data_IF_056937216875
#
_entry.id   IF_056937216875
#
_cell.length_a   1.000
_cell.length_b   1.000
_cell.length_c   1.000
_cell.angle_alpha   90.00
_cell.angle_beta   90.00
_cell.angle_gamma   90.00
#
_symmetry.space_group_name_H-M   'P 1'
#
loop_
_entity.id
_entity.type
_entity.pdbx_description
1 polymer ?
#
# COMPACT_ATOMS: atom_id res chain seq x y z
N UNK A 1 11.05 -45.98 -27.13
CA UNK A 1 10.92 -47.44 -26.78
C UNK A 1 11.31 -47.16 -25.23
N UNK A 2 11.16 -48.08 -24.20
CA UNK A 2 10.52 -48.98 -23.72
C UNK A 2 10.43 -48.44 -22.34
N UNK A 3 9.88 -48.00 -21.44
CA UNK A 3 8.61 -49.22 -20.24
C UNK A 3 9.04 -49.91 -19.56
N UNK A 4 8.85 -50.21 -18.44
CA UNK A 4 9.05 -50.49 -17.32
C UNK A 4 9.08 -50.45 -16.21
N UNK A 5 7.76 -50.70 -15.77
CA UNK A 5 6.68 -50.62 -14.95
C UNK A 5 7.10 -52.12 -13.70
N UNK A 6 6.72 -51.84 -12.69
CA UNK A 6 6.09 -52.48 -11.77
C UNK A 6 6.46 -52.06 -9.92
N UNK A 7 5.70 -52.06 -9.19
CA UNK A 7 4.56 -52.94 -8.64
C UNK A 7 5.03 -53.77 -7.54
N UNK A 8 4.34 -53.93 -5.95
CA UNK A 8 3.80 -54.51 -4.87
C UNK A 8 4.96 -54.78 -4.46
N UNK A 9 4.73 -54.97 -2.82
CA UNK A 9 3.73 -55.22 -1.47
C UNK A 9 3.96 -55.51 -0.56
N UNK A 10 3.56 -54.63 0.52
CA UNK A 10 2.86 -55.74 1.64
C UNK A 10 3.56 -56.34 2.25
N UNK A 11 3.86 -56.30 3.83
CA UNK A 11 3.42 -57.16 5.23
C UNK A 11 3.30 -56.58 6.07
N UNK A 12 2.50 -56.20 6.37
CA UNK A 12 2.13 -56.03 8.30
C UNK A 12 2.89 -57.11 9.14
N UNK A 13 3.20 -56.89 10.41
CA UNK A 13 2.73 -57.47 11.36
C UNK A 13 2.84 -56.13 12.83
N UNK A 14 1.76 -56.08 13.43
CA UNK A 14 1.51 -55.44 14.77
C UNK A 14 2.20 -55.98 15.97
N UNK A 15 2.81 -55.07 17.02
CA UNK A 15 2.65 -55.75 18.52
C UNK A 15 2.84 -54.60 19.46
N UNK A 16 2.00 -54.23 20.42
CA UNK A 16 1.62 -53.29 21.60
C UNK A 16 2.60 -53.34 22.59
N UNK A 17 3.04 -52.54 22.98
CA UNK A 17 3.32 -52.33 24.87
C UNK A 17 3.42 -50.49 25.00
N UNK A 18 2.42 -50.64 25.74
CA UNK A 18 2.21 -49.47 27.09
C UNK A 18 3.78 -48.71 27.12
N UNK A 19 3.07 -46.78 27.49
CA UNK A 19 2.73 -46.53 28.54
C UNK A 19 4.10 -46.28 29.21
N UNK A 20 3.89 -44.72 28.64
CA UNK A 20 4.67 -43.73 30.37
C UNK A 20 4.03 -42.17 29.69
N UNK A 21 2.98 -41.52 29.72
CA UNK A 21 2.76 -40.55 29.99
C UNK A 21 3.94 -39.64 30.87
N UNK A 22 4.54 -38.71 30.00
CA UNK A 22 5.32 -37.39 30.91
C UNK A 22 4.67 -36.47 30.46
N UNK A 23 3.77 -35.84 31.35
CA UNK A 23 3.12 -34.23 31.31
C UNK A 23 4.14 -33.43 31.15
N UNK A 24 4.22 -33.09 29.68
CA UNK A 24 5.09 -31.67 29.68
C UNK A 24 3.86 -30.60 29.47
N UNK A 25 4.03 -29.75 30.77
CA UNK A 25 3.45 -28.39 30.77
C UNK A 25 3.56 -27.70 29.51
N UNK A 26 3.08 -27.73 28.63
CA UNK A 26 3.13 -26.51 27.42
C UNK A 26 2.49 -25.12 28.29
N UNK A 27 3.26 -24.53 28.53
CA UNK A 27 3.29 -22.75 28.77
C UNK A 27 3.03 -22.35 27.32
N UNK A 28 1.66 -22.14 27.80
CA UNK A 28 0.77 -21.29 26.69
C UNK A 28 1.11 -19.81 26.87
N UNK A 29 2.15 -19.33 25.46
CA UNK A 29 2.18 -17.57 25.87
C UNK A 29 1.47 -17.25 25.15
N UNK A 30 0.58 -16.17 26.49
CA UNK A 30 -0.58 -15.76 26.09
C UNK A 30 0.25 -14.64 24.56
N UNK A 31 -0.19 -14.60 23.64
CA UNK A 31 -0.23 -13.25 22.89
C UNK A 31 -0.78 -12.41 23.08
N UNK A 32 -0.17 -11.46 23.95
CA UNK A 32 -0.83 -10.06 24.08
C UNK A 32 -0.94 -9.55 23.13
N UNK A 33 -2.47 -9.78 22.02
CA UNK A 33 -3.02 -8.98 21.38
C UNK A 33 -3.00 -7.75 21.99
N UNK A 34 -1.98 -6.19 21.21
CA UNK A 34 -2.29 -5.06 21.69
C UNK A 34 -3.63 -4.51 21.19
N UNK A 35 -4.64 -4.64 22.02
CA UNK A 35 -5.96 -4.08 21.07
C UNK A 35 -5.41 -2.62 20.67
N UNK A 36 -6.03 -1.91 19.57
CA UNK A 36 -5.74 -0.57 19.11
C UNK A 36 -6.58 0.05 19.84
N UNK A 37 -5.73 1.03 19.95
CA UNK A 37 -6.17 1.98 21.06
C UNK A 37 -6.34 3.20 20.12
N UNK A 38 -7.45 2.91 19.05
CA UNK A 38 -8.31 4.02 18.71
C UNK A 38 -9.94 4.01 18.79
N UNK A 39 -9.96 5.05 18.65
CA UNK A 39 -11.81 4.89 18.89
C UNK A 39 -12.36 4.40 17.71
N UNK A 40 -12.93 2.86 17.71
CA UNK A 40 -13.21 1.88 16.51
C UNK A 40 -15.00 2.59 16.47
N UNK A 41 -15.39 3.59 16.51
CA UNK A 41 -16.72 3.96 16.26
C UNK A 41 -16.83 3.83 14.77
N UNK A 42 -17.91 4.10 14.53
CA UNK A 42 -18.15 3.70 12.84
C UNK A 42 -17.95 5.37 12.05
N UNK A 43 -17.25 5.65 11.42
CA UNK A 43 -16.76 6.84 10.64
C UNK A 43 -18.26 7.12 9.90
N UNK A 44 -18.24 8.07 9.78
CA UNK A 44 -19.84 8.39 8.66
C UNK A 44 -19.18 9.70 7.90
N UNK A 45 -19.48 9.25 6.60
CA UNK A 45 -18.51 10.11 6.04
C UNK A 45 -19.83 10.75 5.14
N UNK A 46 -19.97 12.12 4.72
CA UNK A 46 -21.02 13.29 3.98
C UNK A 46 -20.51 13.10 2.71
N UNK A 47 -19.60 13.23 2.32
CA UNK A 47 -19.05 13.19 1.15
C UNK A 47 -17.83 12.91 0.69
N UNK A 48 -17.72 12.19 -0.16
CA UNK A 48 -16.79 11.79 -0.82
C UNK A 48 -16.30 11.69 -2.48
N UNK A 49 -14.96 12.11 -3.05
CA UNK A 49 -14.80 11.79 -4.87
C UNK A 49 -13.33 12.24 -4.92
N UNK A 50 -12.94 12.33 -6.27
CA UNK A 50 -12.19 12.28 -6.96
C UNK A 50 -12.22 13.69 -7.77
N UNK A 51 -10.85 14.82 -8.03
CA UNK A 51 -10.98 15.68 -9.03
C UNK A 51 -9.49 15.50 -9.33
N UNK A 52 -9.54 16.40 -10.90
CA UNK A 52 -7.75 16.65 -11.03
C UNK A 52 -7.33 18.42 -10.48
N UNK A 53 -6.28 18.39 -10.11
CA UNK A 53 -5.87 19.94 -9.87
C UNK A 53 -5.06 20.31 -10.58
N UNK A 54 -4.82 21.84 -11.11
CA UNK A 54 -3.81 22.00 -11.97
C UNK A 54 -3.46 21.21 -13.18
N UNK A 55 -2.60 20.90 -13.67
CA UNK A 55 -2.23 20.51 -15.00
C UNK A 55 -2.48 21.56 -16.88
N UNK A 56 -2.15 21.32 -17.38
CA UNK A 56 -2.08 21.78 -18.65
C UNK A 56 -3.06 21.47 -19.77
N UNK A 57 -3.30 21.73 -20.97
CA UNK A 57 -3.84 21.38 -22.34
C UNK A 57 -2.71 21.52 -23.10
N UNK A 58 -2.49 20.64 -24.07
CA UNK A 58 -1.51 20.32 -25.11
C UNK A 58 -2.47 19.73 -26.54
N UNK A 59 -2.33 20.20 -27.10
CA UNK A 59 -2.93 20.17 -28.70
C UNK A 59 -1.63 19.87 -29.54
N UNK A 60 -2.13 18.98 -30.25
CA UNK A 60 -0.69 18.39 -31.36
C UNK A 60 -1.17 18.82 -32.35
N UNK A 61 0.15 19.25 -33.54
CA UNK A 61 -0.09 19.89 -34.60
C UNK A 61 -1.09 18.88 -35.52
N UNK A 62 -1.60 19.54 -36.67
CA UNK A 62 -2.24 18.88 -37.73
C UNK A 62 -3.72 18.41 -37.57
N UNK A 63 -4.17 17.88 -38.28
CA UNK A 63 -5.52 17.76 -38.50
C UNK A 63 -5.89 16.10 -37.96
N UNK A 64 -7.14 16.34 -37.17
CA UNK A 64 -8.16 15.01 -36.49
C UNK A 64 -8.82 14.24 -37.87
N UNK A 65 -7.91 13.04 -37.66
CA UNK A 65 -9.07 12.61 -38.52
C UNK A 65 -10.07 11.45 -38.16
N UNK A 66 -11.19 11.54 -38.08
CA UNK A 66 -12.73 10.71 -37.75
C UNK A 66 -12.35 9.54 -38.08
N UNK A 67 -11.63 9.44 -39.29
CA UNK A 67 -11.85 7.86 -40.22
C UNK A 67 -10.45 6.83 -39.11
N UNK A 68 -9.49 7.68 -39.25
CA UNK A 68 -8.20 7.07 -38.33
C UNK A 68 -8.19 7.39 -37.07
N UNK A 69 -8.86 7.60 -36.29
CA UNK A 69 -9.44 7.76 -34.81
C UNK A 69 -7.66 7.25 -33.76
N UNK A 70 -7.23 6.21 -34.06
CA UNK A 70 -6.04 5.29 -33.16
C UNK A 70 -4.32 5.94 -34.29
N UNK A 71 -4.51 6.82 -35.21
CA UNK A 71 -2.97 7.11 -35.53
C UNK A 71 -2.50 7.40 -34.26
N UNK A 72 -1.01 7.35 -33.93
CA UNK A 72 -0.20 7.17 -33.31
C UNK A 72 0.17 8.77 -33.17
N UNK A 73 0.32 9.12 -34.08
CA UNK A 73 0.88 11.04 -34.04
C UNK A 73 0.36 11.68 -33.09
N UNK A 74 -1.43 11.33 -32.95
CA UNK A 74 -2.33 12.20 -32.23
C UNK A 74 -2.52 13.39 -32.79
N UNK A 75 -2.37 13.57 -34.32
CA UNK A 75 -2.61 14.59 -34.95
C UNK A 75 -3.88 15.33 -34.72
N UNK A 76 -3.38 16.59 -34.48
CA UNK A 76 -4.72 17.63 -34.14
C UNK A 76 -5.71 17.20 -33.02
N UNK A 77 -5.23 16.35 -32.28
CA UNK A 77 -6.00 15.91 -30.59
C UNK A 77 -5.39 16.32 -29.67
N UNK A 78 -6.24 17.05 -28.82
CA UNK A 78 -5.81 17.64 -27.28
C UNK A 78 -6.03 16.70 -26.18
N UNK A 79 -4.74 17.02 -25.57
CA UNK A 79 -4.56 15.69 -24.21
C UNK A 79 -4.87 17.04 -23.20
N UNK A 80 -5.46 16.74 -21.70
CA UNK A 80 -5.21 17.28 -20.53
C UNK A 80 -3.99 16.61 -19.50
N UNK A 81 -3.21 17.21 -19.21
CA UNK A 81 -2.16 16.18 -18.54
C UNK A 81 -1.35 16.88 -17.64
N UNK A 82 -0.54 16.42 -16.96
CA UNK A 82 0.33 17.16 -15.93
C UNK A 82 -0.63 17.67 -14.77
N UNK A 83 -1.84 17.08 -14.45
CA UNK A 83 -2.96 17.68 -13.23
C UNK A 83 -2.21 15.98 -11.89
N UNK A 84 -2.26 17.11 -10.93
CA UNK A 84 -2.49 15.95 -9.40
C UNK A 84 -4.42 15.40 -9.67
N UNK A 85 -4.04 14.42 -9.29
CA UNK A 85 -5.47 13.44 -8.72
C UNK A 85 -5.48 13.64 -6.98
N UNK A 86 -6.82 14.27 -6.72
CA UNK A 86 -7.19 14.21 -5.18
C UNK A 86 -8.20 13.55 -5.16
N UNK A 87 -8.30 12.66 -3.76
CA UNK A 87 -9.37 11.70 -3.55
C UNK A 87 -9.50 12.96 -1.93
N UNK A 88 -10.83 13.08 -1.35
CA UNK A 88 -11.35 13.57 -0.90
C UNK A 88 -12.81 12.86 -0.23
N UNK A 89 -12.49 13.78 1.52
CA UNK A 89 -13.61 12.93 1.53
C UNK A 89 -13.87 14.21 3.35
N UNK A 90 -15.15 14.20 3.43
CA UNK A 90 -15.33 15.21 4.36
C UNK A 90 -17.00 14.35 5.61
N UNK A 91 -16.27 14.20 6.39
CA UNK A 91 -17.08 13.50 7.48
C UNK A 91 -18.78 14.51 7.89
N UNK A 92 -19.09 13.44 8.45
CA UNK A 92 -20.48 14.04 8.70
C UNK A 92 -20.63 15.28 9.72
N UNK A 93 -19.95 15.02 10.74
CA UNK A 93 -19.39 16.06 11.55
C UNK A 93 -18.36 16.47 11.52
N UNK A 94 -18.50 17.74 10.78
CA UNK A 94 -17.41 18.48 10.12
C UNK A 94 -16.91 19.58 11.28
N UNK A 95 -15.50 19.90 12.18
CA UNK A 95 -15.58 20.55 13.31
C UNK A 95 -14.20 21.51 13.25
N UNK A 96 -13.42 21.10 11.84
CA UNK A 96 -11.98 21.55 12.10
C UNK A 96 -12.03 22.20 10.42
N UNK A 97 -10.54 22.71 10.37
CA UNK A 97 -10.41 23.62 9.11
C UNK A 97 -9.79 21.70 8.11
N UNK A 98 -10.32 21.45 6.98
CA UNK A 98 -9.43 20.75 6.11
C UNK A 98 -8.47 20.91 6.10
N UNK A 99 -8.09 19.41 5.93
CA UNK A 99 -6.33 19.14 6.23
C UNK A 99 -5.84 18.59 4.84
N UNK A 100 -5.08 18.62 4.16
CA UNK A 100 -4.34 18.50 2.54
C UNK A 100 -2.89 17.83 2.89
N UNK A 101 -2.92 16.70 2.21
CA UNK A 101 -2.07 15.77 2.56
C UNK A 101 -0.88 15.45 1.13
N UNK A 102 0.16 15.67 0.93
CA UNK A 102 1.05 15.83 -0.10
C UNK A 102 1.90 14.37 0.59
N UNK A 103 1.95 13.91 -0.35
CA UNK A 103 3.26 12.43 -0.12
C UNK A 103 4.44 12.76 -0.32
N UNK A 104 5.23 11.95 0.28
CA UNK A 104 6.80 12.21 -0.14
C UNK A 104 7.79 11.71 -1.40
N UNK A 105 8.68 11.95 -1.87
CA UNK A 105 9.73 11.34 -2.63
C UNK A 105 9.44 9.94 -2.98
N UNK A 106 9.24 9.65 -4.15
CA UNK A 106 8.51 8.22 -4.46
C UNK A 106 7.17 7.39 -4.09
N UNK A 107 6.80 8.11 -3.18
CA UNK A 107 5.38 7.72 -2.48
C UNK A 107 4.01 8.16 -3.44
N UNK A 108 2.80 8.02 -2.90
CA UNK A 108 1.60 8.38 -3.36
C UNK A 108 0.49 8.41 -2.21
N UNK A 109 -0.51 8.89 -2.42
CA UNK A 109 -1.32 9.40 -1.40
C UNK A 109 -1.39 8.08 -0.10
N UNK A 110 -0.95 6.79 -0.66
CA UNK A 110 -1.62 5.28 0.10
C UNK A 110 -1.00 5.31 1.35
N UNK A 111 0.19 6.26 1.45
CA UNK A 111 0.88 6.46 2.49
C UNK A 111 0.09 6.94 4.13
N UNK A 112 -0.99 8.00 3.67
CA UNK A 112 -1.67 8.67 4.45
C UNK A 112 -2.86 7.97 4.60
N UNK A 113 -2.99 7.06 3.90
CA UNK A 113 -4.58 5.96 4.28
C UNK A 113 -4.66 4.98 4.68
N UNK A 114 -3.28 4.50 5.13
CA UNK A 114 -3.09 2.69 5.90
C UNK A 114 -1.88 2.63 6.36
N UNK A 115 -1.59 1.74 7.22
CA UNK A 115 -0.41 0.92 7.34
C UNK A 115 -0.02 0.19 7.16
N UNK A 116 1.36 -0.05 7.34
CA UNK A 116 1.79 -1.59 6.59
C UNK A 116 1.17 -2.85 7.12
N UNK A 117 1.01 -2.67 8.35
CA UNK A 117 0.01 -3.60 8.82
C UNK A 117 -1.37 -3.33 9.08
N UNK A 118 -1.96 -2.66 8.72
CA UNK A 118 -3.47 -2.44 8.18
C UNK A 118 -4.42 -1.31 8.89
N UNK A 119 -3.84 -0.79 9.84
CA UNK A 119 -4.21 0.09 11.01
C UNK A 119 -4.73 1.16 10.34
N UNK A 120 -5.89 2.16 10.93
CA UNK A 120 -5.99 3.00 10.79
C UNK A 120 -4.58 4.29 10.48
N UNK A 121 -4.47 5.06 8.65
CA UNK A 121 -3.68 5.84 8.67
C UNK A 121 -3.97 7.31 9.26
N UNK A 122 -3.63 8.41 8.52
CA UNK A 122 -3.83 9.52 9.66
C UNK A 122 -4.99 10.10 8.79
N UNK A 123 -5.36 9.97 7.54
CA UNK A 123 -6.39 10.55 6.87
C UNK A 123 -7.77 10.13 7.50
N UNK A 124 -8.11 8.51 7.97
CA UNK A 124 -8.85 8.41 8.94
C UNK A 124 -9.22 8.92 10.30
N UNK A 125 -7.77 9.04 10.60
CA UNK A 125 -7.65 10.06 12.26
C UNK A 125 -8.25 11.24 12.10
N UNK A 126 -8.03 11.62 11.19
CA UNK A 126 -8.41 13.17 11.18
C UNK A 126 -9.64 13.46 10.85
N UNK A 127 -10.35 12.63 9.68
CA UNK A 127 -11.48 12.50 9.55
C UNK A 127 -12.70 12.03 11.20
N UNK A 128 -12.13 11.32 12.32
CA UNK A 128 -12.81 10.94 13.22
C UNK A 128 -12.48 11.92 14.11
N UNK A 129 -11.61 13.14 13.80
CA UNK A 129 -11.45 14.28 14.78
C UNK A 129 -12.70 15.49 13.92
N UNK A 130 -12.77 15.40 13.18
CA UNK A 130 -14.26 16.43 12.33
C UNK A 130 -13.52 17.08 11.03
N UNK A 131 -12.38 16.45 11.11
CA UNK A 131 -11.36 17.55 9.60
C UNK A 131 -11.57 16.38 7.90
N UNK A 132 -12.19 17.23 7.51
CA UNK A 132 -12.33 17.06 5.67
C UNK A 132 -10.86 16.74 5.07
N UNK A 133 -10.60 15.65 4.47
CA UNK A 133 -8.98 15.24 4.17
C UNK A 133 -9.09 15.48 2.40
N UNK A 134 -7.90 15.88 2.10
CA UNK A 134 -7.83 15.80 0.50
C UNK A 134 -6.42 15.31 0.37
N UNK A 135 -6.44 13.96 0.02
CA UNK A 135 -4.89 13.14 -0.21
C UNK A 135 -4.58 13.62 -1.75
N UNK A 136 -3.46 13.84 -1.95
CA UNK A 136 -2.87 14.36 -3.16
C UNK A 136 -1.92 13.09 -3.75
N UNK A 137 -2.41 12.78 -5.24
CA UNK A 137 -1.07 12.33 -6.53
C UNK A 137 -0.57 13.18 -6.35
N UNK A 138 0.32 13.66 -6.59
CA UNK A 138 1.43 14.48 -7.76
C UNK A 138 1.55 14.01 -8.82
N UNK A 139 1.53 14.80 -9.79
CA UNK A 139 1.48 14.46 -11.41
C UNK A 139 3.00 13.59 -11.50
N UNK A 140 2.36 12.14 -12.20
CA UNK A 140 3.47 10.99 -12.54
C UNK A 140 3.11 9.95 -11.21
N UNK A 141 2.44 10.71 -10.31
CA UNK A 141 2.58 9.26 -9.14
C UNK A 141 1.07 8.99 -8.92
N UNK A 142 1.01 7.76 -8.13
CA UNK A 142 -0.25 7.31 -8.09
C UNK A 142 -1.46 6.99 -9.60
N UNK A 143 -2.66 7.47 -9.05
CA UNK A 143 -3.59 7.82 -10.48
C UNK A 143 -3.39 9.51 -11.06
N UNK A 144 -2.47 10.18 -11.40
CA UNK A 144 -1.90 11.11 -11.59
C UNK A 144 -0.94 11.10 -12.57
N UNK A 145 -0.65 9.94 -13.56
CA UNK A 145 -0.16 9.30 -14.49
C UNK A 145 0.17 10.33 -15.56
N UNK A 146 -1.09 10.75 -16.13
CA UNK A 146 -1.20 11.26 -17.77
C UNK A 146 0.15 12.92 -16.99
N UNK A 147 0.88 12.77 -18.79
CA UNK A 147 2.05 13.84 -18.60
C UNK A 147 2.07 14.26 -20.07
N UNK A 148 2.99 15.35 -19.98
CA UNK A 148 3.15 16.31 -21.27
C UNK A 148 5.08 15.74 -21.47
N UNK A 149 5.28 15.31 -20.54
CA UNK A 149 6.80 14.67 -20.70
C UNK A 149 7.45 13.17 -20.69
N UNK A 150 7.95 12.79 -21.91
CA UNK A 150 8.09 11.14 -21.87
C UNK A 150 9.28 11.07 -20.73
N UNK A 151 9.34 10.14 -20.51
CA UNK A 151 10.10 9.91 -19.29
C UNK A 151 10.09 8.46 -18.61
N UNK A 152 11.14 7.82 -18.04
CA UNK A 152 10.94 6.46 -17.81
C UNK A 152 10.61 6.48 -15.90
N UNK A 153 9.76 5.98 -15.50
CA UNK A 153 9.30 5.98 -13.75
C UNK A 153 9.93 4.52 -13.27
N UNK A 154 11.26 5.54 -12.87
CA UNK A 154 12.25 4.44 -12.37
C UNK A 154 12.41 4.69 -10.53
N UNK A 155 11.44 5.63 -10.07
CA UNK A 155 11.33 5.79 -8.53
C UNK A 155 11.03 4.04 -7.95
N UNK A 156 12.12 3.70 -7.64
CA UNK A 156 12.05 2.57 -6.50
C UNK A 156 12.41 2.71 -4.96
N UNK A 157 11.50 2.27 -3.99
CA UNK A 157 11.93 2.70 -2.57
C UNK A 157 13.02 1.29 -2.62
N UNK A 158 14.11 1.75 -2.00
CA UNK A 158 15.10 0.80 -1.67
C UNK A 158 15.50 0.36 0.35
N UNK A 159 14.91 -0.36 0.55
CA UNK A 159 14.70 -0.54 1.47
C UNK A 159 15.69 -0.48 2.48
N UNK A 160 16.75 -1.01 2.26
CA UNK A 160 17.47 -0.82 2.93
C UNK A 160 17.80 0.97 3.34
N UNK A 161 18.12 1.40 2.68
CA UNK A 161 18.01 3.28 2.43
C UNK A 161 16.76 3.30 2.98
N UNK A 162 15.71 3.72 3.04
CA UNK A 162 14.41 4.06 3.89
C UNK A 162 14.42 3.27 5.08
N UNK A 163 14.55 2.17 5.47
CA UNK A 163 14.70 1.71 6.67
C UNK A 163 15.73 2.53 7.80
N UNK A 164 16.80 2.98 7.00
CA UNK A 164 17.68 3.73 7.74
C UNK A 164 17.32 5.08 7.90
N UNK A 165 17.24 5.45 6.73
CA UNK A 165 16.82 7.09 6.35
C UNK A 165 15.19 7.35 7.54
N UNK A 166 14.77 6.95 7.63
CA UNK A 166 13.30 7.19 8.46
C UNK A 166 13.66 6.49 9.91
N UNK A 167 14.70 5.96 10.37
CA UNK A 167 15.33 5.41 11.69
C UNK A 167 14.06 4.31 12.27
N UNK A 168 13.38 3.89 11.21
CA UNK A 168 12.88 2.19 11.47
C UNK A 168 14.02 1.41 12.47
N UNK A 169 15.11 1.02 11.62
CA UNK A 169 16.28 0.20 12.38
C UNK A 169 17.66 0.57 11.51
N UNK A 170 18.70 -0.25 11.43
CA UNK A 170 19.24 -0.68 10.68
C UNK A 170 19.33 -2.09 9.93
N UNK A 171 20.51 -2.15 8.74
CA UNK A 171 20.50 -3.41 8.41
C UNK A 171 22.23 -3.96 8.71
N UNK A 172 21.33 -5.62 9.16
CA UNK A 172 22.64 -6.25 9.23
C UNK A 172 23.06 -7.59 8.85
N UNK A 173 24.08 -8.07 8.67
CA UNK A 173 24.08 -9.14 8.02
C UNK A 173 22.90 -9.89 7.23
N UNK A 174 22.13 -8.51 6.00
CA UNK A 174 21.75 -9.10 5.23
C UNK A 174 20.10 -8.87 5.74
N UNK A 175 19.69 -8.63 7.23
CA UNK A 175 18.45 -8.31 7.74
C UNK A 175 18.34 -7.15 8.43
N UNK A 176 16.82 -6.92 8.51
CA UNK A 176 16.43 -5.81 9.09
C UNK A 176 16.56 -6.21 10.45
N UNK A 177 17.49 -5.21 11.81
CA UNK A 177 16.86 -4.85 12.94
C UNK A 177 16.34 -4.16 13.51
N UNK A 178 15.43 -3.97 13.84
CA UNK A 178 14.20 -2.48 14.28
C UNK A 178 14.97 -2.28 15.55
N UNK A 179 15.37 -0.40 15.48
CA UNK A 179 15.55 -0.11 16.82
C UNK A 179 14.51 0.17 18.11
N UNK A 180 15.23 0.03 19.10
CA UNK A 180 14.25 -0.31 20.28
C UNK A 180 13.37 1.09 20.31
N UNK A 181 11.98 0.71 20.90
CA UNK A 181 10.62 1.81 20.78
C UNK A 181 10.30 2.48 19.12
N UNK A 182 10.70 1.71 18.37
CA UNK A 182 10.55 2.27 16.80
C UNK A 182 8.81 1.37 16.99
N UNK A 183 7.53 2.17 16.85
CA UNK A 183 6.34 1.52 16.29
C UNK A 183 6.12 1.22 15.09
N UNK A 184 7.41 1.02 13.99
CA UNK A 184 7.11 0.27 13.07
C UNK A 184 7.01 -1.12 12.99
N UNK A 185 5.97 -1.55 11.92
CA UNK A 185 5.44 -3.07 12.20
C UNK A 185 6.69 -3.76 11.61
N UNK A 186 7.08 -4.76 12.53
CA UNK A 186 8.51 -5.24 11.65
C UNK A 186 7.88 -6.85 11.25
N UNK A 187 7.08 -7.54 11.57
CA UNK A 187 7.06 -8.20 10.40
C UNK A 187 7.25 -9.08 8.95
N UNK A 188 7.19 -10.05 8.79
CA UNK A 188 7.52 -10.04 6.81
C UNK A 188 5.97 -9.42 6.08
N UNK A 189 5.07 -9.58 6.72
CA UNK A 189 3.70 -9.32 5.55
C UNK A 189 3.97 -7.80 5.85
N UNK A 190 4.13 -7.29 6.54
CA UNK A 190 4.09 -5.49 6.91
C UNK A 190 5.21 -4.73 6.08
N UNK A 191 6.65 -5.99 6.16
CA UNK A 191 7.56 -5.32 5.50
C UNK A 191 7.21 -5.41 4.03
N UNK A 192 6.72 -6.58 3.50
CA UNK A 192 6.47 -6.72 1.84
C UNK A 192 5.65 -5.34 1.89
N UNK A 193 4.53 -4.26 2.98
CA UNK A 193 3.96 -3.36 2.09
C UNK A 193 5.05 -2.19 2.20
N UNK A 194 5.95 -2.01 3.06
CA UNK A 194 6.39 -0.95 3.05
C UNK A 194 7.67 -0.51 1.64
#
# INVERSE_FOLDING_TARGET
>A
TGCGNSTQANAAASRSETAEATEEAQTTESETESEPTGDTGVLVIAEQGLFSAGGITVTSDGTFDPGNQWEETGAGQTAHVDHANVFYQIPAEETGLPMVFLHGYGQSRMGWMTTPDGREGWSEMFLRKGHGVFLIDEPRRGEAGATSVSGEISTKTLDQRWYTQFRIGRWENGQSVVNEGSQFPNDEKSVDQF
#
